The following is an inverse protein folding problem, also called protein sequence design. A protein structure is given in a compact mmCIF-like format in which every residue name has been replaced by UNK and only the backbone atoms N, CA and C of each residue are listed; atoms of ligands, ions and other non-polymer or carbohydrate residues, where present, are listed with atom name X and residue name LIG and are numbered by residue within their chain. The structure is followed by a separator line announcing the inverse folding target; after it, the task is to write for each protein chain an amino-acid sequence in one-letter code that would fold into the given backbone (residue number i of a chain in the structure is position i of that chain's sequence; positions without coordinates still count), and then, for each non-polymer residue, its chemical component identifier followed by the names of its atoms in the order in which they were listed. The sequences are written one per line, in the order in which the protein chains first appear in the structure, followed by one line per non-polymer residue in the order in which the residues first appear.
data_IF_096580816215
#
_entry.id   IF_096580816215
#
_cell.length_a   1.000
_cell.length_b   1.000
_cell.length_c   1.000
_cell.angle_alpha   90.00
_cell.angle_beta   90.00
_cell.angle_gamma   90.00
#
_symmetry.space_group_name_H-M   'P 1'
#
loop_
_entity.id
_entity.type
_entity.pdbx_description
1 polymer ?
#
# COMPACT_ATOMS: atom_id res chain seq x y z
N UNK A 1 -16.68 15.85 -18.04
CA UNK A 1 -15.78 14.62 -18.60
C UNK A 1 -14.87 15.71 -18.62
N UNK A 2 -13.67 15.77 -17.46
CA UNK A 2 -12.92 14.80 -16.68
C UNK A 2 -12.73 15.46 -15.38
N UNK A 3 -13.72 14.65 -14.03
CA UNK A 3 -13.77 15.47 -12.78
C UNK A 3 -13.03 14.33 -12.02
N UNK A 4 -13.05 13.12 -12.50
CA UNK A 4 -13.07 12.13 -10.89
C UNK A 4 -11.32 11.44 -11.46
N UNK A 5 -10.35 11.79 -12.17
CA UNK A 5 -9.06 11.94 -11.83
C UNK A 5 -8.26 12.22 -10.94
N UNK A 6 -8.71 13.51 -10.83
CA UNK A 6 -7.87 14.21 -9.61
C UNK A 6 -8.70 13.84 -8.31
N UNK A 7 -9.53 13.39 -7.65
CA UNK A 7 -9.86 12.84 -6.27
C UNK A 7 -9.16 11.24 -6.35
N UNK A 8 -8.88 10.72 -7.34
CA UNK A 8 -7.94 9.76 -7.40
C UNK A 8 -6.66 9.93 -6.88
N UNK A 9 -5.47 10.55 -7.34
CA UNK A 9 -4.57 11.45 -7.24
C UNK A 9 -4.24 12.07 -5.86
N UNK A 10 -5.27 13.01 -5.58
CA UNK A 10 -5.23 13.01 -3.77
C UNK A 10 -5.55 12.49 -2.63
N UNK A 11 -6.23 11.49 -3.19
CA UNK A 11 -6.21 10.50 -2.11
C UNK A 11 -5.18 9.52 -2.45
N UNK A 12 -4.89 9.30 -3.05
CA UNK A 12 -3.26 8.78 -3.31
C UNK A 12 -1.79 9.64 -2.70
N UNK A 13 -1.88 10.78 -2.47
CA UNK A 13 -1.06 11.62 -1.96
C UNK A 13 -0.59 10.85 -0.56
N UNK A 14 -1.47 10.71 0.69
CA UNK A 14 -0.49 10.26 1.86
C UNK A 14 -0.52 9.39 1.51
N UNK A 15 -0.39 8.25 1.02
CA UNK A 15 0.08 6.72 0.68
C UNK A 15 1.11 7.15 -0.25
N UNK A 16 1.44 8.14 -0.84
CA UNK A 16 2.87 8.09 -1.49
C UNK A 16 4.03 8.73 -0.42
N UNK A 17 3.27 9.87 0.37
CA UNK A 17 3.78 10.47 1.44
C UNK A 17 4.38 9.21 2.63
N UNK A 18 4.02 8.37 2.87
CA UNK A 18 4.34 7.19 3.34
C UNK A 18 4.97 6.55 3.19
N UNK A 19 5.25 6.00 1.98
CA UNK A 19 6.01 5.77 1.31
C UNK A 19 7.32 6.41 0.89
N UNK A 20 7.07 7.14 0.57
CA UNK A 20 8.19 8.11 0.33
C UNK A 20 9.11 8.69 2.09
N UNK A 21 8.17 8.45 2.88
CA UNK A 21 8.69 8.56 4.05
C UNK A 21 9.60 7.38 4.84
N UNK A 22 9.29 6.27 4.55
CA UNK A 22 9.55 5.16 4.82
C UNK A 22 11.14 4.63 3.98
N UNK A 23 10.79 5.41 2.77
CA UNK A 23 12.07 5.00 1.59
C UNK A 23 13.23 6.21 2.09
N UNK A 24 13.12 7.17 2.12
CA UNK A 24 13.99 8.17 2.49
C UNK A 24 14.51 7.66 4.20
N UNK A 25 14.22 6.70 4.64
CA UNK A 25 14.42 6.65 6.08
C UNK A 25 13.83 7.76 7.14
N UNK A 26 13.26 8.26 6.83
CA UNK A 26 12.16 9.07 7.69
C UNK A 26 11.58 8.83 8.87
N UNK A 27 11.09 7.31 8.58
CA UNK A 27 9.97 6.59 8.90
C UNK A 27 10.90 5.22 9.46
N UNK A 28 10.50 4.55 10.46
CA UNK A 28 10.87 2.86 10.32
C UNK A 28 9.89 1.98 9.35
N UNK A 29 10.30 0.81 9.49
CA UNK A 29 9.34 0.12 8.84
C UNK A 29 7.80 -0.45 9.76
N UNK A 30 8.23 -0.27 11.25
CA UNK A 30 6.98 -0.67 12.04
C UNK A 30 6.02 0.55 12.13
N UNK A 31 6.73 1.52 12.32
CA UNK A 31 5.28 3.05 12.03
C UNK A 31 4.72 3.02 10.81
N UNK A 32 5.45 2.96 9.86
CA UNK A 32 4.97 2.90 8.45
C UNK A 32 3.63 1.30 8.54
N UNK A 33 4.24 0.49 8.84
CA UNK A 33 3.28 -0.63 8.69
C UNK A 33 2.11 0.08 9.45
N UNK A 34 1.65 0.60 10.67
CA UNK A 34 0.79 0.36 11.57
C UNK A 34 0.19 2.05 11.14
N UNK A 35 1.04 2.82 10.20
CA UNK A 35 -0.17 3.73 9.85
C UNK A 35 -0.87 3.57 8.50
N UNK A 36 0.23 2.85 7.46
CA UNK A 36 -0.50 2.44 6.29
C UNK A 36 -1.49 1.40 6.32
N UNK A 37 -1.98 0.12 7.29
CA UNK A 37 -2.08 -0.45 7.74
C UNK A 37 -3.67 0.14 8.26
N UNK A 38 -3.40 0.92 9.36
CA UNK A 38 -4.58 1.85 10.14
C UNK A 38 -5.63 2.92 8.97
N UNK A 39 -4.80 3.55 7.77
CA UNK A 39 -5.49 4.21 6.18
C UNK A 39 -5.95 2.92 5.51
N UNK A 40 -5.53 2.21 5.40
CA UNK A 40 -5.87 1.39 4.32
C UNK A 40 -7.14 0.88 4.83
N UNK A 41 -7.11 0.72 6.00
CA UNK A 41 -8.35 -0.54 6.93
C UNK A 41 -9.87 1.10 7.01
N UNK A 42 -9.35 2.01 7.44
CA UNK A 42 -10.23 2.84 7.26
C UNK A 42 -10.33 4.00 5.92
N UNK A 43 -9.81 3.55 4.86
CA UNK A 43 -10.22 4.23 3.28
C UNK A 43 -11.40 3.47 2.98
N UNK A 44 -12.52 4.56 2.66
CA UNK A 44 -13.77 4.10 1.86
C UNK A 44 -13.87 4.51 0.41
N UNK A 45 -12.05 4.88 -0.09
CA UNK A 45 -12.03 4.79 -1.31
C UNK A 45 -12.00 3.50 -2.17
N UNK A 46 -12.92 3.84 -3.13
CA UNK A 46 -12.76 3.09 -4.14
C UNK A 46 -12.09 2.52 -5.36
N UNK A 47 -10.75 2.67 -5.54
CA UNK A 47 -9.65 2.29 -6.05
C UNK A 47 -9.63 1.36 -7.35
N UNK A 48 -9.60 2.11 -8.35
CA UNK A 48 -8.80 1.03 -9.57
C UNK A 48 -8.10 -0.31 -9.25
N UNK A 49 -8.71 -1.02 -10.09
CA UNK A 49 -8.17 -2.19 -9.89
C UNK A 49 -6.63 -2.73 -10.05
N UNK A 50 -6.05 -2.00 -10.61
CA UNK A 50 -4.75 -1.48 -11.10
C UNK A 50 -4.48 -0.99 -9.45
N UNK A 51 -4.79 0.05 -8.70
CA UNK A 51 -4.18 0.77 -8.26
C UNK A 51 -4.33 0.23 -6.78
N UNK A 52 -5.53 -0.72 -6.70
CA UNK A 52 -6.25 -1.68 -5.32
C UNK A 52 -4.92 -2.70 -5.43
N UNK A 53 -4.55 -2.97 -6.76
CA UNK A 53 -3.58 -4.46 -6.55
C UNK A 53 -2.41 -4.18 -6.34
N UNK A 54 -1.55 -2.73 -6.39
CA UNK A 54 -0.65 -2.51 -6.06
C UNK A 54 -0.56 -2.11 -4.68
N UNK A 55 -1.83 -1.89 -3.59
CA UNK A 55 -1.90 -1.17 -2.43
C UNK A 55 -1.71 -2.54 -1.61
N UNK A 56 -2.78 -3.52 -2.03
CA UNK A 56 -3.60 -5.07 -1.59
C UNK A 56 -1.74 -5.42 -1.58
N UNK A 57 -1.01 -5.66 -2.47
CA UNK A 57 0.13 -6.20 -2.42
C UNK A 57 1.18 -5.66 -1.12
N UNK A 58 1.21 -4.18 -1.36
CA UNK A 58 1.71 -3.42 0.00
C UNK A 58 1.43 -3.99 1.24
N UNK A 59 -0.09 -4.19 1.24
CA UNK A 59 -0.56 -4.48 2.74
C UNK A 59 -0.54 -5.88 3.18
N UNK A 60 -0.16 -6.62 2.25
CA UNK A 60 0.10 -7.83 2.16
C UNK A 60 1.70 -7.83 3.08
N UNK A 61 2.57 -7.54 2.44
CA UNK A 61 3.83 -7.29 2.81
C UNK A 61 4.09 -6.54 4.28
N UNK A 62 3.48 -5.46 4.37
CA UNK A 62 3.80 -5.24 5.51
C UNK A 62 2.54 -5.75 6.56
N UNK A 63 1.31 -6.76 6.52
CA UNK A 63 0.95 -7.16 7.43
C UNK A 63 1.67 -8.83 7.47
N UNK A 64 2.38 -8.85 6.61
CA UNK A 64 3.66 -9.70 7.01
C UNK A 64 4.83 -9.72 7.99
N UNK A 65 4.91 -8.48 7.81
CA UNK A 65 5.98 -7.64 8.57
C UNK A 65 6.43 -8.12 9.92
N UNK A 66 7.90 -8.78 10.18
CA UNK A 66 7.69 -8.93 11.46
C UNK A 66 8.87 -8.14 12.19
N UNK A 67 8.95 -6.90 13.07
CA UNK A 67 9.81 -6.21 14.00
C UNK A 67 10.85 -7.16 14.39
N UNK A 68 10.68 -7.59 15.11
CA UNK A 68 11.34 -8.75 15.96
C UNK A 68 12.11 -10.05 15.00
N UNK A 69 13.13 -10.19 15.31
CA UNK A 69 13.94 -11.02 14.20
C UNK A 69 13.85 -12.54 14.91
N UNK A 70 13.24 -12.59 15.73
CA UNK A 70 13.22 -14.24 16.85
C UNK A 70 11.66 -14.71 15.92
N UNK A 71 10.89 -13.69 16.92
CA UNK A 71 9.47 -13.72 16.05
C UNK A 71 9.50 -14.54 14.49
N UNK A 72 10.43 -13.02 13.51
CA UNK A 72 10.48 -13.28 12.16
C UNK A 72 10.80 -15.10 11.86
N UNK A 73 11.88 -15.52 12.74
CA UNK A 73 12.01 -16.91 12.57
C UNK A 73 11.39 -17.77 13.32
N UNK A 74 10.39 -17.60 13.33
CA UNK A 74 9.25 -18.54 13.97
C UNK A 74 7.88 -18.45 13.21
N UNK A 75 7.58 -17.26 12.36
CA UNK A 75 6.31 -16.72 11.70
C UNK A 75 7.34 -17.52 9.92
N UNK A 76 6.46 -18.52 9.13
CA UNK A 76 6.45 -18.95 8.16
C UNK A 76 6.84 -17.88 7.38
N UNK A 77 7.37 -17.09 6.28
CA UNK A 77 7.19 -16.25 5.27
C UNK A 77 7.40 -14.66 6.33
N UNK A 78 7.80 -14.91 7.62
CA UNK A 78 8.01 -13.43 7.97
C UNK A 78 8.79 -12.60 7.63
N UNK A 79 8.45 -10.90 6.95
CA UNK A 79 8.95 -10.00 6.01
C UNK A 79 9.62 -9.29 6.87
N UNK A 80 10.73 -9.14 6.52
CA UNK A 80 11.44 -8.40 6.90
C UNK A 80 11.81 -7.05 6.96
N UNK A 81 12.17 -5.53 7.50
CA UNK A 81 11.82 -4.33 7.22
C UNK A 81 12.22 -3.97 5.64
N UNK A 82 13.35 -4.68 5.15
CA UNK A 82 14.05 -4.26 3.93
C UNK A 82 13.47 -4.52 2.89
N UNK A 83 12.81 -5.74 2.74
CA UNK A 83 11.59 -6.12 2.25
C UNK A 83 10.80 -5.62 2.16
N UNK A 84 9.84 -4.86 3.44
CA UNK A 84 8.91 -3.75 3.15
C UNK A 84 9.13 -2.52 2.32
N UNK A 85 10.78 -2.45 2.69
CA UNK A 85 11.07 -0.87 2.12
C UNK A 85 10.84 -1.09 0.17
N UNK A 86 11.47 -2.24 -0.09
CA UNK A 86 11.99 -2.87 -1.64
C UNK A 86 10.63 -2.50 -1.84
N UNK A 87 9.59 -3.62 -1.62
CA UNK A 87 8.11 -3.55 -1.66
C UNK A 87 7.32 -2.52 -1.95
N UNK A 88 7.56 -1.54 -1.29
CA UNK A 88 7.19 -0.13 -0.93
C UNK A 88 7.55 0.87 -2.37
N UNK A 89 8.81 0.97 -2.86
CA UNK A 89 9.55 1.07 -3.52
C UNK A 89 8.75 0.81 -5.09
N UNK A 90 8.49 -0.24 -5.41
CA UNK A 90 8.64 -1.04 -6.47
C UNK A 90 6.60 -0.71 -7.01
N UNK A 91 5.81 -0.57 -5.72
CA UNK A 91 4.45 -0.41 -5.59
C UNK A 91 4.15 1.32 -5.64
N UNK A 92 5.19 2.43 -5.30
CA UNK A 92 5.31 3.61 -5.58
C UNK A 92 5.79 4.07 -7.11
N UNK A 93 6.53 3.08 -7.00
CA UNK A 93 6.93 3.55 -9.18
C UNK A 93 5.87 3.11 -9.91
N UNK A 94 5.12 1.77 -9.26
CA UNK A 94 3.86 1.32 -10.21
C UNK A 94 3.17 2.26 -9.90
N UNK A 95 2.32 3.02 -8.79
CA UNK A 95 1.61 3.80 -9.05
C UNK A 95 1.65 5.72 -10.16
N UNK A 96 2.96 5.55 -10.00
CA UNK A 96 3.81 7.07 -10.61
C UNK A 96 4.00 6.44 -11.90
N UNK A 97 3.70 5.05 -12.31
CA UNK A 97 3.61 5.01 -13.47
C UNK A 97 2.31 5.03 -14.17
N UNK A 98 1.49 4.38 -13.44
CA UNK A 98 -0.12 4.48 -13.78
C UNK A 98 -0.91 5.71 -14.02
N UNK A 99 0.04 6.68 -12.86
CA UNK A 99 -0.48 8.04 -13.34
C UNK A 99 0.00 8.74 -14.09
N UNK A 100 1.27 8.75 -14.66
CA UNK A 100 1.63 9.02 -15.57
C UNK A 100 0.98 8.49 -17.37
N UNK A 101 1.06 7.35 -16.82
CA UNK A 101 0.18 6.50 -18.15
C UNK A 101 -1.13 6.81 -18.67
N UNK A 102 -2.03 7.36 -17.54
CA UNK A 102 -3.00 8.18 -17.64
C UNK A 102 -4.32 6.87 -18.32
N UNK A 103 -3.74 5.83 -18.26
CA UNK A 103 -4.33 4.66 -18.86
C UNK A 103 -4.83 3.64 -17.30
N UNK A 104 -5.63 4.50 -17.03
CA UNK A 104 -6.37 3.57 -16.27
C UNK A 104 -7.63 3.34 -16.51
N UNK A 105 -7.71 2.75 -17.59
CA UNK A 105 -8.79 2.77 -19.04
C UNK A 105 -9.15 1.39 -19.24
N UNK A 106 -9.51 0.77 -18.26
CA UNK A 106 -9.98 -0.66 -18.16
C UNK A 106 -10.23 -1.86 -17.33
N UNK A 107 -11.16 -1.53 -16.58
CA UNK A 107 -12.42 -2.45 -16.17
C UNK A 107 -12.88 -2.41 -14.72
N UNK A 108 -13.96 -0.92 -15.30
CA UNK A 108 -15.25 -1.52 -14.20
C UNK A 108 -15.26 -2.72 -13.12
N UNK A 109 -14.24 -2.31 -12.12
CA UNK A 109 -14.62 -2.90 -10.84
C UNK A 109 -13.38 -2.15 -9.99
N UNK A 110 -14.28 -1.20 -9.42
CA UNK A 110 -13.76 -0.39 -7.77
C UNK A 110 -13.56 -1.27 -6.94
N UNK A 111 -12.35 -1.35 -5.94
CA UNK A 111 -12.57 -2.35 -4.89
C UNK A 111 -12.35 -1.32 -3.67
N UNK A 112 -13.36 -1.83 -2.70
CA UNK A 112 -13.07 -1.06 -1.03
C UNK A 112 -11.72 -1.61 -0.31
N UNK A 113 -10.88 -0.77 -0.58
CA UNK A 113 -9.66 -1.44 0.21
C UNK A 113 -10.31 -2.47 1.63
N UNK A 114 -11.00 -2.05 2.44
CA UNK A 114 -11.57 -2.61 3.54
C UNK A 114 -13.00 -3.65 3.51
N UNK A 115 -12.96 -4.11 2.03
CA UNK A 115 -13.44 -5.57 1.87
C UNK A 115 -12.89 -6.52 2.07
N UNK A 116 -13.27 -7.26 3.80
CA UNK A 116 -13.24 -8.56 4.23
C UNK A 116 -12.27 -9.05 4.04
N UNK A 117 -11.11 -8.81 5.00
CA UNK A 117 -9.57 -9.69 5.68
C UNK A 117 -9.93 -9.56 7.11
N UNK A 118 -9.74 -10.87 7.38
CA UNK A 118 -9.90 -11.12 9.15
C UNK A 118 -8.31 -10.41 9.40
N UNK A 119 -8.42 -9.45 10.65
CA UNK A 119 -7.00 -9.11 10.99
C UNK A 119 -6.68 -10.48 12.13
N UNK A 120 -6.23 -11.80 11.57
CA UNK A 120 -5.44 -12.30 12.67
C UNK A 120 -4.65 -12.11 13.16
N UNK A 121 -4.31 -11.34 14.13
CA UNK A 121 -3.30 -11.02 15.08
C UNK A 121 -3.32 -11.93 15.99
#
# INVERSE_FOLDING_TARGET
MDELEDDVKVALEPYLELIESLTAGMSSAAEFESAFVGTYLNDPTMWPDEVFRLLDELFATADGYVADPVARSEVIGGISGEELIRCAIEVHSGLKTLLAAGDVAGQGRTRPCSANKPLAK
#
